data_IF_409360430355
#
_entry.id   IF_409360430355
#
_cell.length_a   1.000
_cell.length_b   1.000
_cell.length_c   1.000
_cell.angle_alpha   90.00
_cell.angle_beta   90.00
_cell.angle_gamma   90.00
#
_symmetry.space_group_name_H-M   'P 1'
#
loop_
_entity.id
_entity.type
_entity.pdbx_description
1 polymer ?
#
# COMPACT_ATOMS: atom_id res chain seq x y z
N UNK A 1 -27.35 -28.87 -13.17
CA UNK A 1 -25.89 -28.66 -13.70
C UNK A 1 -25.38 -27.41 -13.36
N UNK A 2 -23.94 -27.75 -12.77
CA UNK A 2 -23.58 -26.50 -12.56
C UNK A 2 -22.81 -25.60 -13.70
N UNK A 3 -22.71 -24.63 -13.57
CA UNK A 3 -22.42 -23.32 -14.87
C UNK A 3 -20.77 -23.31 -15.00
N UNK A 4 -20.70 -23.70 -16.37
CA UNK A 4 -19.48 -23.32 -16.43
C UNK A 4 -18.57 -21.98 -16.48
N UNK A 5 -17.70 -22.11 -15.33
CA UNK A 5 -16.79 -21.21 -14.48
C UNK A 5 -16.18 -20.77 -15.81
N UNK A 6 -16.22 -19.35 -16.18
CA UNK A 6 -15.49 -18.70 -17.47
C UNK A 6 -13.90 -18.69 -16.82
N UNK A 7 -13.02 -19.25 -18.00
CA UNK A 7 -11.95 -19.80 -17.51
C UNK A 7 -11.14 -17.92 -18.12
N UNK A 8 -10.31 -18.13 -17.34
CA UNK A 8 -9.78 -16.36 -17.40
C UNK A 8 -8.92 -16.23 -18.52
N UNK A 9 -8.73 -15.19 -19.20
CA UNK A 9 -7.89 -14.98 -20.26
C UNK A 9 -6.61 -15.66 -20.28
N UNK A 10 -5.68 -15.83 -19.40
CA UNK A 10 -4.82 -15.50 -18.69
C UNK A 10 -4.20 -17.33 -17.45
N UNK A 11 -4.77 -18.67 -18.64
CA UNK A 11 -4.24 -18.89 -17.80
C UNK A 11 -3.14 -20.06 -18.77
N UNK A 12 -2.52 -20.67 -18.57
CA UNK A 12 -1.49 -21.17 -18.76
C UNK A 12 -2.16 -22.67 -19.89
N UNK A 13 -3.00 -22.89 -19.33
CA UNK A 13 -3.26 -24.47 -20.05
C UNK A 13 -4.98 -23.63 -20.38
N UNK A 14 -5.44 -24.29 -21.48
CA UNK A 14 -7.05 -24.18 -21.77
C UNK A 14 -7.68 -25.41 -20.98
N UNK A 15 -9.06 -25.30 -21.21
CA UNK A 15 -10.35 -26.18 -20.17
C UNK A 15 -9.76 -27.31 -20.91
N UNK A 16 -9.22 -27.82 -21.85
CA UNK A 16 -9.13 -29.24 -22.81
C UNK A 16 -7.34 -29.81 -22.41
N UNK A 17 -6.79 -28.74 -21.61
CA UNK A 17 -5.40 -29.25 -21.29
C UNK A 17 -4.42 -29.00 -22.47
N UNK A 18 -4.50 -28.54 -23.32
CA UNK A 18 -3.60 -27.91 -24.82
C UNK A 18 -3.32 -26.50 -24.11
N UNK A 19 -1.82 -26.10 -24.03
CA UNK A 19 -1.70 -25.15 -24.51
C UNK A 19 -1.83 -23.91 -24.61
N UNK A 20 -2.07 -22.98 -23.87
CA UNK A 20 -2.50 -21.18 -24.76
C UNK A 20 -1.66 -20.82 -25.47
N UNK A 21 -2.10 -20.58 -26.95
CA UNK A 21 -1.44 -19.85 -27.78
C UNK A 21 -1.59 -18.36 -27.37
N UNK A 22 -2.15 -17.79 -26.36
CA UNK A 22 -2.29 -16.81 -25.99
C UNK A 22 -1.83 -16.01 -24.72
N UNK A 23 -0.79 -17.11 -23.97
CA UNK A 23 -0.74 -16.88 -22.87
C UNK A 23 0.74 -17.47 -23.69
N UNK A 24 1.41 -15.84 -22.86
CA UNK A 24 3.32 -15.79 -22.68
C UNK A 24 3.51 -15.54 -21.98
N UNK A 25 4.48 -16.85 -21.02
CA UNK A 25 4.97 -16.87 -19.86
C UNK A 25 6.45 -15.82 -20.30
N UNK A 26 6.08 -14.64 -19.60
CA UNK A 26 7.76 -13.98 -19.56
C UNK A 26 8.43 -14.25 -18.61
N UNK A 27 8.15 -14.83 -17.75
CA UNK A 27 8.68 -15.31 -16.27
C UNK A 27 9.66 -16.82 -16.65
N UNK A 28 9.67 -17.28 -17.57
CA UNK A 28 10.31 -18.54 -17.82
C UNK A 28 12.05 -18.63 -17.39
N UNK A 29 11.89 -19.91 -16.60
CA UNK A 29 13.61 -19.45 -15.87
C UNK A 29 14.32 -20.25 -17.05
N UNK A 30 15.77 -19.57 -17.60
CA UNK A 30 16.47 -19.92 -18.35
C UNK A 30 17.12 -21.49 -18.08
N UNK A 31 17.93 -22.29 -18.99
CA UNK A 31 18.54 -23.33 -18.70
C UNK A 31 19.73 -23.21 -18.00
N UNK A 32 19.69 -23.58 -16.55
CA UNK A 32 20.89 -23.66 -16.00
C UNK A 32 22.41 -23.95 -16.53
N UNK A 33 22.94 -22.87 -16.55
CA UNK A 33 24.76 -23.37 -17.15
C UNK A 33 25.70 -24.06 -15.35
N UNK A 34 26.19 -24.86 -16.18
CA UNK A 34 26.85 -25.36 -14.63
C UNK A 34 28.18 -24.33 -14.54
N UNK A 35 28.12 -24.39 -13.36
CA UNK A 35 29.60 -23.40 -12.83
C UNK A 35 28.90 -22.38 -12.30
N UNK A 36 27.43 -21.42 -12.87
CA UNK A 36 27.00 -20.61 -13.16
C UNK A 36 25.66 -20.30 -12.73
N UNK A 37 25.26 -20.46 -11.39
CA UNK A 37 23.95 -20.96 -10.69
C UNK A 37 24.09 -19.56 -10.09
N UNK A 38 24.79 -18.75 -9.69
CA UNK A 38 24.45 -17.54 -8.96
C UNK A 38 25.42 -16.49 -9.46
N UNK A 39 24.85 -15.23 -9.12
CA UNK A 39 25.94 -14.08 -10.13
C UNK A 39 26.13 -12.94 -8.57
N UNK A 40 26.92 -12.34 -8.28
CA UNK A 40 27.16 -11.08 -8.00
C UNK A 40 27.34 -10.11 -9.02
N UNK A 41 26.08 -8.98 -8.38
CA UNK A 41 25.72 -7.65 -9.64
C UNK A 41 25.75 -6.96 -8.33
N UNK A 42 26.20 -5.39 -9.00
CA UNK A 42 26.06 -4.34 -8.64
C UNK A 42 24.96 -3.29 -9.04
N UNK A 43 23.90 -2.49 -9.16
CA UNK A 43 23.57 -1.39 -9.62
C UNK A 43 24.18 -0.17 -9.37
N UNK A 44 23.59 0.71 -10.67
CA UNK A 44 23.48 2.14 -10.31
C UNK A 44 21.99 2.89 -10.63
N UNK A 45 21.74 3.33 -9.76
CA UNK A 45 20.48 3.69 -10.08
C UNK A 45 20.38 5.48 -9.61
N UNK A 46 20.28 6.34 -10.55
CA UNK A 46 21.09 7.96 -10.10
C UNK A 46 19.49 7.94 -10.21
N UNK A 47 17.69 7.70 -9.79
CA UNK A 47 16.76 7.72 -9.87
C UNK A 47 16.45 9.11 -9.97
N UNK A 48 17.27 9.91 -8.45
CA UNK A 48 16.85 11.78 -8.82
C UNK A 48 17.09 11.98 -9.92
N UNK A 49 18.47 11.83 -10.56
CA UNK A 49 18.71 12.76 -11.39
C UNK A 49 17.80 11.91 -13.66
N UNK A 50 17.92 11.08 -13.20
CA UNK A 50 16.88 10.10 -14.17
C UNK A 50 15.60 10.92 -13.74
N UNK A 51 14.69 10.93 -12.76
CA UNK A 51 13.37 11.58 -12.74
C UNK A 51 13.63 13.41 -13.54
N UNK A 52 15.02 13.76 -13.00
CA UNK A 52 15.11 15.55 -13.34
C UNK A 52 15.01 15.37 -14.80
N UNK A 53 16.03 14.33 -15.25
CA UNK A 53 16.09 14.07 -16.93
C UNK A 53 14.86 14.27 -17.77
N UNK A 54 14.00 13.41 -17.45
CA UNK A 54 13.05 13.20 -17.89
C UNK A 54 11.61 14.68 -17.73
N UNK A 55 12.16 15.23 -16.81
CA UNK A 55 11.34 16.43 -16.52
C UNK A 55 11.96 17.81 -17.19
N UNK A 56 13.31 17.44 -17.36
CA UNK A 56 13.94 18.65 -18.40
C UNK A 56 13.59 18.42 -19.97
N UNK A 57 13.78 17.16 -20.55
CA UNK A 57 13.16 16.81 -22.04
C UNK A 57 11.42 17.04 -21.82
N UNK A 58 10.75 17.52 -21.10
CA UNK A 58 9.61 17.31 -21.28
C UNK A 58 9.02 18.83 -20.78
N UNK A 59 9.96 19.42 -20.27
CA UNK A 59 10.26 20.74 -20.14
C UNK A 59 10.88 22.09 -21.69
N UNK A 60 11.93 21.00 -21.98
CA UNK A 60 12.37 21.20 -23.41
C UNK A 60 11.34 21.08 -24.51
N UNK A 61 10.71 20.33 -24.74
CA UNK A 61 9.36 19.75 -25.36
C UNK A 61 8.29 20.30 -25.03
N UNK A 62 7.56 21.56 -24.03
CA UNK A 62 6.79 22.77 -23.81
C UNK A 62 7.17 24.02 -24.01
N UNK A 63 8.35 23.93 -24.39
CA UNK A 63 8.91 25.25 -24.86
C UNK A 63 8.85 25.59 -26.24
N UNK A 64 8.49 24.35 -26.95
CA UNK A 64 8.99 24.34 -28.70
C UNK A 64 7.98 23.73 -28.85
N UNK A 65 6.49 23.12 -28.14
CA UNK A 65 5.19 22.51 -28.49
C UNK A 65 4.79 24.09 -27.99
N UNK A 66 4.98 25.38 -28.22
CA UNK A 66 5.01 26.73 -27.90
C UNK A 66 3.03 27.10 -29.09
N UNK A 67 1.89 26.18 -28.65
CA UNK A 67 0.80 26.57 -29.09
C UNK A 67 0.42 27.74 -28.97
N UNK A 68 0.41 28.56 -28.03
CA UNK A 68 0.64 30.04 -27.50
C UNK A 68 1.26 31.06 -28.62
N UNK A 69 2.34 30.61 -29.31
CA UNK A 69 2.81 31.40 -30.18
C UNK A 69 2.34 31.30 -31.50
N UNK A 70 2.03 29.64 -31.41
CA UNK A 70 1.31 29.31 -33.32
C UNK A 70 0.17 30.04 -33.51
N UNK A 71 -1.15 30.08 -32.34
CA UNK A 71 -2.30 30.47 -32.02
C UNK A 71 -1.86 32.09 -32.36
N UNK A 72 -0.95 32.91 -31.64
CA UNK A 72 -1.14 34.28 -32.01
C UNK A 72 -1.17 34.60 -33.34
N UNK A 73 0.14 33.79 -33.97
CA UNK A 73 0.00 33.96 -36.16
C UNK A 73 -0.94 33.01 -36.59
N UNK A 74 -1.94 32.64 -35.73
CA UNK A 74 -3.34 31.87 -35.97
C UNK A 74 -4.46 33.08 -36.24
N UNK A 75 -4.19 33.82 -34.96
CA UNK A 75 -5.15 34.85 -35.17
C UNK A 75 -4.80 36.16 -36.20
N UNK A 76 -3.39 36.19 -36.36
CA UNK A 76 -3.25 36.97 -37.07
C UNK A 76 -3.30 37.22 -38.38
N UNK A 77 -3.08 36.10 -39.00
CA UNK A 77 -3.20 35.08 -40.10
C UNK A 77 -5.28 34.91 -40.72
N UNK A 78 -5.55 35.10 -39.51
CA UNK A 78 -7.06 35.35 -39.62
C UNK A 78 -8.21 36.82 -39.65
N UNK A 79 -7.19 37.86 -38.93
CA UNK A 79 -7.39 39.10 -38.91
C UNK A 79 -6.97 39.65 -40.29
N UNK A 80 -5.89 38.96 -41.23
CA UNK A 80 -5.28 39.37 -42.15
C UNK A 80 -6.29 38.76 -43.38
N UNK A 81 -6.84 37.91 -43.39
CA UNK A 81 -7.98 37.35 -44.08
C UNK A 81 -8.90 38.10 -44.40
N UNK A 82 -9.75 38.41 -42.62
CA UNK A 82 -10.93 39.20 -42.53
C UNK A 82 -10.21 40.43 -42.96
N UNK A 83 -9.61 40.98 -43.59
CA UNK A 83 -9.01 42.52 -43.99
C UNK A 83 -9.26 42.18 -45.52
N UNK A 84 -8.62 41.87 -46.19
CA UNK A 84 -8.63 40.75 -47.64
C UNK A 84 -10.25 40.40 -48.57
N UNK A 85 -10.35 40.07 -47.64
CA UNK A 85 -11.97 38.86 -48.04
C UNK A 85 -12.64 39.82 -47.63
N UNK A 86 -12.70 41.14 -46.90
CA UNK A 86 -13.77 42.09 -45.95
C UNK A 86 -14.43 40.73 -44.99
N UNK A 87 -14.77 40.40 -45.24
CA UNK A 87 -15.74 39.03 -43.99
C UNK A 87 -14.97 40.03 -42.40
N UNK A 88 -16.76 40.07 -41.99
CA UNK A 88 -16.16 40.30 -40.52
C UNK A 88 -15.73 39.52 -39.68
N UNK A 89 -14.45 40.26 -39.29
CA UNK A 89 -13.68 39.53 -38.10
C UNK A 89 -14.21 38.64 -36.81
N UNK A 90 -15.56 38.98 -36.19
CA UNK A 90 -16.45 38.40 -35.64
C UNK A 90 -17.37 37.09 -35.82
N UNK A 91 -17.37 37.12 -37.06
CA UNK A 91 -17.98 35.73 -37.76
C UNK A 91 -17.16 35.07 -37.81
N UNK A 92 -16.16 35.46 -38.23
CA UNK A 92 -14.91 34.20 -38.73
C UNK A 92 -14.39 33.79 -37.77
N UNK A 93 -14.15 35.03 -36.63
CA UNK A 93 -13.81 34.07 -35.04
C UNK A 93 -14.93 33.15 -34.51
N UNK A 94 -16.09 33.25 -34.83
CA UNK A 94 -17.03 32.02 -34.28
C UNK A 94 -17.17 31.18 -34.77
N UNK A 95 -16.87 30.73 -36.06
CA UNK A 95 -16.83 30.21 -37.39
C UNK A 95 -15.83 29.09 -36.61
N UNK A 96 -14.31 29.90 -36.59
CA UNK A 96 -13.28 28.96 -35.98
C UNK A 96 -13.46 28.47 -34.43
N UNK A 97 -14.45 29.15 -34.11
CA UNK A 97 -14.70 28.09 -32.35
C UNK A 97 -15.52 27.04 -32.63
N UNK A 98 -16.74 27.05 -33.35
CA UNK A 98 -17.05 26.12 -33.33
C UNK A 98 -16.22 24.63 -34.51
N UNK A 99 -15.63 25.14 -35.75
CA UNK A 99 -14.79 24.21 -36.18
C UNK A 99 -13.78 23.81 -35.04
N UNK A 100 -13.07 24.42 -34.04
CA UNK A 100 -12.07 23.79 -33.42
C UNK A 100 -13.41 22.81 -32.34
N UNK A 101 -14.68 22.90 -31.90
CA UNK A 101 -15.20 22.77 -31.01
C UNK A 101 -15.52 20.59 -31.86
N UNK A 102 -15.80 20.66 -33.29
CA UNK A 102 -15.73 19.26 -33.88
C UNK A 102 -14.65 18.62 -34.19
N UNK A 103 -13.73 19.37 -34.59
CA UNK A 103 -12.32 18.72 -34.36
C UNK A 103 -11.61 18.15 -33.19
N UNK A 104 -12.49 18.66 -32.41
CA UNK A 104 -11.39 18.65 -30.76
C UNK A 104 -11.36 16.61 -30.53
N UNK A 105 -12.47 16.08 -30.91
CA UNK A 105 -12.39 14.46 -31.19
C UNK A 105 -11.31 14.09 -31.79
N UNK A 106 -10.63 14.77 -33.18
CA UNK A 106 -9.59 14.57 -33.66
C UNK A 106 -8.37 15.04 -33.32
N UNK A 107 -8.18 16.50 -32.34
CA UNK A 107 -7.29 16.69 -31.59
C UNK A 107 -7.14 16.21 -31.13
N UNK A 108 -7.08 15.59 -29.82
CA UNK A 108 -7.18 14.72 -28.72
C UNK A 108 -6.85 13.22 -29.54
N UNK A 109 -6.95 12.88 -30.49
CA UNK A 109 -6.22 11.87 -31.49
C UNK A 109 -4.68 11.47 -31.54
N UNK A 110 -4.40 12.66 -32.13
CA UNK A 110 -3.23 13.17 -32.27
C UNK A 110 -2.69 13.35 -30.62
N UNK A 111 -1.90 12.51 -30.46
CA UNK A 111 -1.70 12.29 -28.62
C UNK A 111 -0.46 13.07 -28.35
N UNK A 112 -0.41 14.02 -27.55
CA UNK A 112 0.83 14.69 -27.26
C UNK A 112 2.01 14.27 -26.83
N UNK A 113 1.33 12.75 -26.51
CA UNK A 113 2.43 11.83 -26.13
C UNK A 113 3.18 11.15 -27.68
N UNK A 114 2.41 11.37 -28.86
CA UNK A 114 3.24 10.53 -29.67
C UNK A 114 4.21 11.57 -30.63
N UNK A 115 3.93 12.93 -30.32
CA UNK A 115 4.25 14.17 -30.99
C UNK A 115 5.32 14.22 -29.75
N UNK A 116 5.58 14.23 -28.48
CA UNK A 116 6.77 13.83 -27.60
C UNK A 116 7.66 13.13 -27.62
N UNK A 117 7.34 11.52 -28.17
CA UNK A 117 8.07 10.73 -29.04
C UNK A 117 9.03 10.93 -29.76
N UNK A 118 8.03 11.30 -31.07
CA UNK A 118 8.83 12.15 -32.17
C UNK A 118 9.77 13.03 -32.06
N UNK A 119 9.85 13.90 -31.18
CA UNK A 119 10.14 15.46 -30.65
C UNK A 119 11.20 14.61 -29.94
N UNK A 120 11.39 13.82 -28.89
CA UNK A 120 12.26 12.90 -28.37
C UNK A 120 13.53 12.29 -29.32
N UNK A 121 12.94 11.60 -30.56
CA UNK A 121 13.74 10.78 -31.04
C UNK A 121 14.51 11.69 -31.96
N UNK A 122 14.14 12.66 -32.48
CA UNK A 122 15.02 13.97 -33.26
C UNK A 122 15.89 14.69 -32.41
N UNK A 123 15.67 14.96 -31.63
CA UNK A 123 16.65 15.86 -30.38
C UNK A 123 17.05 15.18 -29.37
N UNK A 124 17.48 14.37 -29.10
CA UNK A 124 17.50 13.34 -27.53
C UNK A 124 18.90 13.94 -27.56
N UNK A 125 20.01 13.77 -28.49
CA UNK A 125 21.29 14.05 -28.33
C UNK A 125 21.76 15.64 -28.03
N UNK A 126 21.00 16.12 -28.80
CA UNK A 126 21.30 17.28 -28.39
C UNK A 126 20.68 17.97 -26.94
N UNK A 127 19.35 17.72 -26.39
CA UNK A 127 19.02 17.84 -24.93
C UNK A 127 20.00 17.07 -24.04
N UNK A 128 20.54 15.60 -24.64
CA UNK A 128 21.47 14.60 -23.60
C UNK A 128 22.80 15.77 -23.63
N UNK A 129 23.25 16.68 -24.17
CA UNK A 129 24.31 17.42 -24.06
C UNK A 129 24.00 18.62 -23.38
N UNK A 130 22.95 19.20 -23.02
CA UNK A 130 22.02 20.63 -22.72
C UNK A 130 22.54 19.71 -21.14
N UNK A 131 21.57 18.83 -21.06
CA UNK A 131 21.35 17.97 -19.51
C UNK A 131 22.92 18.12 -18.91
N UNK A 132 23.66 17.52 -19.61
CA UNK A 132 25.24 17.16 -19.16
C UNK A 132 25.78 18.46 -18.68
N UNK A 133 25.43 19.27 -19.33
CA UNK A 133 26.38 20.51 -19.08
C UNK A 133 25.61 20.99 -17.80
N UNK A 134 24.45 21.29 -17.80
CA UNK A 134 23.65 21.57 -16.78
C UNK A 134 23.85 20.95 -15.56
N UNK A 135 24.08 19.82 -15.25
CA UNK A 135 23.77 18.81 -14.22
C UNK A 135 25.75 18.01 -14.08
N UNK A 136 26.86 19.01 -14.67
CA UNK A 136 28.37 18.32 -14.70
C UNK A 136 28.40 17.37 -14.37
N UNK A 137 28.05 16.57 -16.00
CA UNK A 137 28.14 15.08 -16.68
C UNK A 137 27.77 14.28 -15.46
N UNK A 138 27.08 14.02 -14.42
CA UNK A 138 26.27 13.24 -13.56
C UNK A 138 25.82 12.08 -13.87
N UNK A 139 26.09 10.73 -13.79
CA UNK A 139 25.41 9.71 -14.47
C UNK A 139 24.30 9.69 -14.46
N UNK A 140 23.24 9.23 -15.84
CA UNK A 140 21.85 9.56 -15.45
C UNK A 140 21.16 8.67 -16.40
N UNK A 141 22.08 7.31 -16.19
CA UNK A 141 21.93 6.37 -16.79
C UNK A 141 21.99 5.20 -15.87
N UNK A 142 20.76 4.11 -15.42
CA UNK A 142 20.62 3.02 -14.91
C UNK A 142 22.07 2.06 -15.53
N UNK A 143 22.89 1.75 -14.76
CA UNK A 143 23.96 0.81 -14.51
C UNK A 143 23.79 -0.35 -13.94
N UNK A 144 24.06 -1.70 -14.82
CA UNK A 144 24.42 -2.84 -13.97
C UNK A 144 25.75 -3.68 -14.46
N UNK A 145 26.51 -3.85 -13.31
CA UNK A 145 27.66 -4.57 -13.00
C UNK A 145 27.51 -6.09 -12.84
N UNK A 146 27.97 -6.75 -13.46
CA UNK A 146 27.97 -8.55 -13.31
C UNK A 146 29.53 -8.61 -12.16
N UNK A 147 29.41 -8.50 -11.32
CA UNK A 147 30.97 -9.09 -10.34
C UNK A 147 31.13 -10.76 -10.20
N UNK A 148 31.07 -11.24 -11.52
CA UNK A 148 31.04 -13.02 -11.23
C UNK A 148 30.37 -13.66 -11.12
N UNK A 149 30.54 -14.83 -11.47
CA UNK A 149 29.60 -16.08 -11.20
C UNK A 149 30.00 -17.33 -11.07
N UNK A 150 28.93 -17.97 -9.63
CA UNK A 150 29.52 -19.26 -8.74
C UNK A 150 28.43 -20.59 -9.12
N UNK A 151 28.93 -21.57 -8.41
CA UNK A 151 27.99 -22.19 -8.92
C UNK A 151 27.05 -22.70 -7.35
N UNK A 152 27.96 -22.55 -6.33
CA UNK A 152 27.47 -22.59 -4.34
C UNK A 152 26.57 -21.18 -4.44
N UNK A 153 25.66 -20.66 -3.55
CA UNK A 153 25.05 -19.80 -2.91
C UNK A 153 26.51 -19.23 -1.69
N UNK A 154 27.08 -20.26 -0.99
CA UNK A 154 28.13 -20.00 -0.08
C UNK A 154 29.22 -19.06 -0.56
N UNK A 155 29.34 -20.18 -1.78
CA UNK A 155 30.47 -19.27 -2.34
C UNK A 155 30.60 -17.95 -3.23
N UNK A 156 29.18 -17.72 -3.82
CA UNK A 156 28.64 -16.28 -3.88
C UNK A 156 28.95 -15.37 -2.51
N UNK A 157 28.17 -15.79 -1.52
CA UNK A 157 28.09 -14.56 -0.33
C UNK A 157 29.22 -14.92 0.28
N UNK A 158 30.45 -15.25 -0.07
CA UNK A 158 31.40 -15.39 0.41
C UNK A 158 32.06 -14.27 0.01
N UNK A 159 31.98 -14.67 -1.55
CA UNK A 159 32.61 -13.80 -2.51
C UNK A 159 32.13 -12.15 -2.30
N UNK A 160 30.74 -11.94 -2.01
CA UNK A 160 30.32 -10.49 -1.92
C UNK A 160 30.79 -10.18 -0.95
N UNK A 161 31.35 -10.45 0.27
CA UNK A 161 31.67 -10.07 0.68
C UNK A 161 33.00 -9.56 0.63
N UNK A 162 33.94 -10.35 0.35
CA UNK A 162 35.56 -9.67 0.19
C UNK A 162 35.39 -8.40 -1.30
N UNK A 163 34.21 -8.53 -1.76
CA UNK A 163 33.48 -7.61 -2.79
C UNK A 163 33.55 -6.38 -2.26
N UNK A 164 32.55 -6.48 -1.20
CA UNK A 164 32.28 -5.00 -0.41
C UNK A 164 32.87 -4.37 0.10
N UNK A 165 33.99 -6.00 0.65
CA UNK A 165 35.29 -4.81 1.85
C UNK A 165 36.05 -4.10 0.82
N UNK A 166 36.53 -4.87 -0.91
CA UNK A 166 37.07 -3.80 -1.73
C UNK A 166 36.90 -2.40 -2.54
N UNK A 167 34.98 -2.55 -2.53
CA UNK A 167 34.65 -1.72 -3.02
C UNK A 167 33.21 -1.06 -2.20
N UNK A 168 33.50 -0.17 -1.26
CA UNK A 168 32.38 -0.27 0.10
C UNK A 168 31.61 1.04 -0.30
N UNK A 169 31.73 1.67 -1.85
CA UNK A 169 30.79 2.57 -2.72
C UNK A 169 29.88 1.87 -3.55
N UNK A 170 29.56 0.88 -3.41
CA UNK A 170 28.65 -0.18 -3.79
C UNK A 170 28.15 -1.51 -3.35
N UNK A 171 27.00 -1.54 -3.37
CA UNK A 171 26.26 -2.46 -2.65
C UNK A 171 26.13 -3.40 -3.96
N UNK A 172 26.62 -4.84 -3.73
CA UNK A 172 27.02 -6.03 -4.14
C UNK A 172 25.75 -7.25 -3.88
N UNK A 173 24.81 -7.62 -4.64
CA UNK A 173 23.45 -8.04 -4.34
C UNK A 173 24.06 -10.03 -4.83
N UNK A 174 23.66 -10.73 -4.60
CA UNK A 174 23.26 -12.44 -4.94
C UNK A 174 22.26 -12.32 -5.67
N UNK A 175 22.56 -12.99 -6.68
CA UNK A 175 21.10 -13.13 -7.65
C UNK A 175 21.51 -14.73 -8.07
N UNK A 176 20.34 -15.60 -8.18
CA UNK A 176 20.41 -16.85 -9.32
C UNK A 176 20.66 -16.32 -10.51
N UNK A 177 20.97 -16.73 -11.73
CA UNK A 177 21.42 -17.02 -13.24
C UNK A 177 20.29 -17.11 -13.66
N UNK A 178 19.30 -16.46 -14.60
CA UNK A 178 18.03 -17.27 -15.28
C UNK A 178 16.91 -17.45 -15.19
N UNK A 179 16.80 -16.55 -13.70
CA UNK A 179 15.34 -15.73 -12.89
C UNK A 179 15.44 -14.23 -13.43
N UNK A 180 14.30 -13.71 -13.40
CA UNK A 180 14.31 -12.64 -13.44
C UNK A 180 14.11 -11.82 -12.08
N UNK A 181 15.18 -10.62 -11.97
CA UNK A 181 15.52 -10.07 -10.85
C UNK A 181 15.10 -8.72 -10.52
N UNK A 182 14.12 -7.93 -9.57
CA UNK A 182 13.94 -6.74 -9.58
C UNK A 182 15.39 -5.50 -9.94
N UNK A 183 14.91 -4.84 -10.82
CA UNK A 183 15.65 -3.52 -10.34
C UNK A 183 15.76 -2.92 -9.31
N UNK A 184 17.40 -2.83 -8.90
CA UNK A 184 17.86 -1.95 -7.59
C UNK A 184 16.74 -2.60 -6.15
N UNK A 185 16.94 -3.64 -5.44
CA UNK A 185 16.13 -4.33 -5.11
C UNK A 185 16.10 -3.54 -3.29
N UNK A 186 15.00 -2.97 -2.93
CA UNK A 186 15.65 -2.69 -1.31
C UNK A 186 15.76 -3.64 -0.45
N UNK A 187 17.06 -3.70 -0.17
CA UNK A 187 17.58 -4.29 1.28
C UNK A 187 16.64 -4.86 2.31
N UNK A 188 15.87 -3.89 2.77
CA UNK A 188 15.10 -4.19 3.54
C UNK A 188 13.42 -5.36 3.36
N UNK A 189 13.22 -5.26 2.16
CA UNK A 189 12.38 -5.81 1.31
C UNK A 189 12.89 -7.33 0.99
N UNK A 190 13.91 -7.45 0.80
CA UNK A 190 14.55 -8.53 0.14
C UNK A 190 14.90 -9.67 1.42
N UNK A 191 14.85 -9.87 2.51
CA UNK A 191 14.43 -10.80 3.51
C UNK A 191 15.72 -10.96 4.33
N UNK A 192 16.80 -11.66 3.25
CA UNK A 192 18.09 -11.70 4.21
C UNK A 192 19.35 -10.49 3.68
N UNK A 193 19.57 -10.07 4.37
CA UNK A 193 19.74 -8.65 4.59
C UNK A 193 21.29 -9.24 5.40
N UNK A 194 22.36 -9.23 4.97
CA UNK A 194 24.11 -9.13 5.86
C UNK A 194 24.58 -8.01 5.95
N UNK A 195 24.68 -7.16 6.84
CA UNK A 195 25.25 -6.07 7.08
C UNK A 195 27.11 -6.56 7.87
N UNK A 196 27.62 -5.39 7.00
CA UNK A 196 29.03 -5.95 7.05
C UNK A 196 29.36 -5.89 8.63
N UNK A 197 28.98 -5.15 9.48
CA UNK A 197 29.24 -5.52 11.24
C UNK A 197 28.45 -6.50 11.59
N UNK A 198 29.68 -7.77 11.80
CA UNK A 198 29.06 -9.21 12.73
C UNK A 198 28.10 -8.51 13.66
N UNK A 199 28.45 -7.80 14.36
CA UNK A 199 27.79 -7.55 16.13
C UNK A 199 26.22 -6.79 15.82
N UNK A 200 25.90 -6.32 14.44
CA UNK A 200 25.12 -5.60 13.50
C UNK A 200 23.55 -6.74 13.48
N UNK A 201 24.50 -8.43 12.08
CA UNK A 201 23.81 -8.81 12.19
C UNK A 201 23.91 -9.86 13.77
N UNK A 202 24.19 -9.89 14.14
CA UNK A 202 23.88 -10.53 15.83
C UNK A 202 22.34 -10.24 16.36
N UNK A 203 22.62 -8.59 16.25
CA UNK A 203 21.39 -7.87 16.86
C UNK A 203 19.91 -7.66 16.36
N UNK A 204 19.97 -8.05 14.94
CA UNK A 204 18.89 -8.00 14.24
C UNK A 204 18.77 -9.04 14.02
N UNK A 205 19.62 -10.26 14.36
CA UNK A 205 18.98 -12.02 14.67
C UNK A 205 18.22 -11.87 15.68
N UNK A 206 18.75 -11.57 16.91
CA UNK A 206 18.61 -11.67 18.37
C UNK A 206 17.60 -10.60 18.52
N UNK A 207 16.95 -9.47 17.56
CA UNK A 207 15.72 -8.95 17.32
C UNK A 207 14.29 -9.81 16.69
N UNK A 208 15.34 -9.96 15.92
CA UNK A 208 13.56 -10.95 15.32
C UNK A 208 13.05 -11.97 15.90
N UNK A 209 14.10 -12.79 16.43
CA UNK A 209 14.07 -13.89 17.25
C UNK A 209 13.10 -12.98 18.59
N UNK A 210 13.31 -12.06 19.19
CA UNK A 210 12.25 -11.68 20.34
C UNK A 210 11.43 -11.40 19.90
N UNK A 211 11.09 -10.72 18.97
CA UNK A 211 9.72 -10.35 17.93
C UNK A 211 9.16 -11.52 17.40
N UNK A 212 9.58 -13.00 16.96
CA UNK A 212 8.63 -13.60 16.73
C UNK A 212 8.68 -14.37 18.39
N UNK A 213 9.53 -14.78 19.27
CA UNK A 213 9.05 -15.02 20.64
C UNK A 213 8.20 -14.46 21.51
N UNK A 214 7.71 -12.85 21.06
CA UNK A 214 6.80 -11.90 21.98
C UNK A 214 5.91 -12.64 21.54
N UNK A 215 5.68 -12.97 19.52
CA UNK A 215 4.40 -13.18 18.94
C UNK A 215 3.57 -14.60 19.39
N UNK A 216 4.73 -15.51 19.82
CA UNK A 216 4.42 -16.64 20.23
C UNK A 216 4.27 -16.33 21.56
N UNK A 217 4.66 -15.61 22.71
CA UNK A 217 3.76 -15.82 23.75
C UNK A 217 2.78 -15.17 23.66
N UNK A 218 2.67 -13.67 23.04
CA UNK A 218 1.13 -12.86 22.84
C UNK A 218 0.20 -13.87 22.79
N UNK A 219 0.20 -15.15 21.55
CA UNK A 219 -0.20 -16.02 20.68
C UNK A 219 -1.31 -17.18 21.79
N UNK A 220 0.22 -17.36 22.58
CA UNK A 220 -0.23 -18.54 23.54
C UNK A 220 -1.24 -18.04 24.58
N UNK A 221 -0.82 -16.08 25.25
CA UNK A 221 -1.39 -16.12 26.13
C UNK A 221 -2.76 -15.49 26.14
N UNK A 222 -2.95 -15.20 24.84
CA UNK A 222 -4.53 -15.01 24.33
C UNK A 222 -5.54 -16.43 24.46
N UNK A 223 -4.35 -17.25 23.57
CA UNK A 223 -5.03 -18.77 23.88
C UNK A 223 -5.48 -19.45 25.37
N UNK A 224 -4.88 -19.16 26.62
CA UNK A 224 -4.95 -19.31 27.90
C UNK A 224 -5.90 -18.49 28.40
N UNK A 225 -5.82 -17.55 28.08
CA UNK A 225 -6.89 -16.84 28.51
C UNK A 225 -8.38 -16.80 27.83
N UNK A 226 -8.01 -16.81 26.98
CA UNK A 226 -9.61 -17.18 25.96
C UNK A 226 -10.14 -18.97 26.91
N UNK A 227 -8.86 -19.74 27.09
CA UNK A 227 -8.96 -21.00 27.77
C UNK A 227 -10.23 -20.56 28.99
N UNK A 228 -9.25 -20.15 30.10
CA UNK A 228 -9.47 -19.51 31.39
C UNK A 228 -10.97 -18.93 31.27
N UNK A 229 -11.33 -18.19 29.98
CA UNK A 229 -12.69 -17.31 30.28
C UNK A 229 -13.72 -18.48 29.88
N UNK A 230 -13.60 -19.22 29.55
CA UNK A 230 -14.34 -20.40 29.18
C UNK A 230 -14.56 -21.08 30.22
N UNK A 231 -13.48 -21.94 31.00
CA UNK A 231 -13.52 -22.75 31.90
C UNK A 231 -14.17 -21.97 33.02
N UNK A 232 -13.73 -20.95 33.35
CA UNK A 232 -15.48 -19.91 34.59
C UNK A 232 -16.63 -19.71 33.91
N UNK A 233 -16.91 -19.45 32.33
CA UNK A 233 -18.09 -19.30 32.49
C UNK A 233 -18.67 -20.89 32.68
N UNK A 234 -17.64 -22.34 32.73
CA UNK A 234 -18.91 -23.37 32.39
C UNK A 234 -19.10 -23.58 34.31
N UNK A 235 -17.70 -23.04 35.18
CA UNK A 235 -18.00 -22.85 36.33
C UNK A 235 -18.92 -22.49 37.16
N UNK A 236 -19.39 -21.33 36.40
CA UNK A 236 -20.53 -20.45 36.95
C UNK A 236 -21.56 -20.59 36.27
N UNK A 237 -21.76 -21.59 35.06
CA UNK A 237 -22.71 -22.14 33.89
C UNK A 237 -23.42 -23.58 35.04
N UNK A 238 -22.38 -23.91 35.72
CA UNK A 238 -22.69 -25.42 36.69
C UNK A 238 -23.46 -24.32 38.29
N UNK A 239 -22.65 -23.66 38.59
CA UNK A 239 -23.20 -23.15 39.81
C UNK A 239 -24.05 -21.95 39.53
N UNK A 240 -24.64 -21.76 38.91
CA UNK A 240 -26.23 -21.07 38.90
C UNK A 240 -26.96 -21.44 37.77
N UNK A 241 -26.87 -22.66 37.08
CA UNK A 241 -27.68 -24.16 36.50
C UNK A 241 -27.73 -23.15 35.00
N UNK A 242 -27.07 -21.89 34.71
CA UNK A 242 -27.14 -21.31 33.00
C UNK A 242 -26.67 -22.06 32.08
N UNK A 243 -26.90 -21.92 31.10
CA UNK A 243 -26.43 -23.04 30.13
C UNK A 243 -25.29 -22.45 29.47
N UNK A 244 -24.20 -23.08 29.25
CA UNK A 244 -23.10 -22.76 28.15
C UNK A 244 -23.42 -22.44 27.06
N UNK A 245 -23.39 -20.92 26.03
CA UNK A 245 -23.42 -20.66 24.66
C UNK A 245 -22.25 -21.01 24.06
N UNK A 246 -20.56 -20.49 24.39
CA UNK A 246 -20.04 -20.78 24.05
C UNK A 246 -18.86 -21.79 23.87
N UNK A 247 -18.47 -22.72 23.09
CA UNK A 247 -16.85 -23.65 23.18
C UNK A 247 -16.05 -23.73 22.53
N UNK A 248 -14.87 -23.74 22.62
CA UNK A 248 -13.70 -23.73 21.62
C UNK A 248 -13.54 -25.03 20.63
N UNK A 249 -13.40 -25.07 19.58
CA UNK A 249 -13.09 -25.79 18.59
C UNK A 249 -11.62 -25.81 18.43
N UNK A 250 -10.70 -27.33 17.79
CA UNK A 250 -9.67 -27.97 18.04
C UNK A 250 -8.37 -26.62 17.57
N UNK A 251 -8.82 -25.66 16.74
CA UNK A 251 -8.00 -25.07 16.25
C UNK A 251 -7.95 -23.14 16.74
N UNK A 252 -8.75 -23.11 18.22
CA UNK A 252 -8.61 -21.69 19.31
C UNK A 252 -9.62 -21.16 18.85
N UNK A 253 -10.54 -21.26 17.90
CA UNK A 253 -11.86 -20.23 17.67
C UNK A 253 -13.28 -20.72 18.59
N UNK A 254 -14.01 -19.60 18.80
CA UNK A 254 -14.88 -19.69 19.63
C UNK A 254 -16.02 -20.19 18.55
N UNK A 255 -16.47 -21.01 19.04
CA UNK A 255 -18.24 -21.86 18.17
C UNK A 255 -19.16 -22.08 19.44
N UNK A 256 -20.15 -21.33 18.80
CA UNK A 256 -21.46 -21.42 19.63
C UNK A 256 -21.89 -22.71 19.39
N UNK A 257 -22.25 -22.97 20.81
CA UNK A 257 -23.01 -24.61 20.99
C UNK A 257 -24.30 -24.87 19.88
N UNK A 258 -24.34 -25.69 19.23
CA UNK A 258 -25.80 -25.83 18.23
C UNK A 258 -26.81 -25.79 18.74
N UNK A 259 -27.32 -25.93 20.06
CA UNK A 259 -28.34 -26.11 20.66
C UNK A 259 -29.35 -25.09 21.15
N UNK A 260 -28.64 -23.64 21.50
CA UNK A 260 -29.57 -22.78 21.78
C UNK A 260 -30.25 -21.65 21.11
N UNK A 261 -30.01 -21.48 19.66
CA UNK A 261 -30.66 -20.96 18.33
C UNK A 261 -31.09 -21.88 17.51
N UNK A 262 -33.02 -22.15 18.27
CA UNK A 262 -33.79 -23.44 17.16
C UNK A 262 -33.79 -22.08 16.01
N UNK A 263 -33.91 -21.10 16.15
CA UNK A 263 -33.94 -19.72 14.82
C UNK A 263 -32.99 -20.07 13.63
N UNK A 264 -31.74 -20.19 13.69
CA UNK A 264 -30.68 -19.78 13.28
C UNK A 264 -30.27 -21.50 11.88
N UNK A 265 -30.26 -22.17 13.04
CA UNK A 265 -30.38 -23.92 12.79
C UNK A 265 -31.50 -24.18 11.58
N UNK A 266 -32.94 -23.37 11.85
CA UNK A 266 -33.90 -23.16 10.79
C UNK A 266 -34.00 -22.75 9.60
N UNK A 267 -33.24 -21.96 10.07
CA UNK A 267 -33.16 -20.81 8.77
C UNK A 267 -31.78 -21.15 7.69
N UNK A 268 -31.02 -21.97 8.53
CA UNK A 268 -29.53 -22.85 7.42
C UNK A 268 -29.83 -23.47 6.96
N UNK A 269 -30.90 -24.18 7.10
CA UNK A 269 -31.69 -25.74 6.01
C UNK A 269 -32.20 -25.00 5.10
N UNK A 270 -33.24 -23.33 5.22
CA UNK A 270 -33.57 -22.88 3.59
C UNK A 270 -32.73 -22.20 3.21
N UNK A 271 -31.89 -22.65 1.77
CA UNK A 271 -31.24 -22.11 1.22
C UNK A 271 -31.21 -20.67 0.98
N UNK A 272 -32.63 -19.95 0.59
CA UNK A 272 -33.24 -18.65 0.18
C UNK A 272 -33.99 -18.84 0.98
N UNK A 273 -33.85 -17.47 1.97
CA UNK A 273 -35.27 -17.03 3.20
C UNK A 273 -35.57 -16.04 2.47
N UNK A 274 -37.18 -15.44 2.37
CA UNK A 274 -37.50 -14.36 1.86
C UNK A 274 -37.37 -13.42 3.31
N UNK A 275 -37.70 -12.39 3.08
CA UNK A 275 -37.71 -10.94 4.28
C UNK A 275 -38.97 -11.46 5.24
N UNK A 276 -39.95 -12.08 4.53
CA UNK A 276 -41.34 -12.42 5.01
C UNK A 276 -41.46 -13.86 5.96
N UNK A 277 -40.59 -14.64 5.18
CA UNK A 277 -40.47 -15.72 6.50
C UNK A 277 -39.50 -15.76 7.56
N UNK A 278 -39.09 -14.49 7.66
CA UNK A 278 -37.61 -13.72 8.77
C UNK A 278 -38.64 -13.53 9.48
N UNK A 279 -39.76 -12.71 8.63
CA UNK A 279 -40.54 -11.89 9.80
C UNK A 279 -41.48 -12.84 10.68
N UNK A 280 -42.32 -13.73 9.95
CA UNK A 280 -42.93 -15.11 10.86
C UNK A 280 -42.75 -15.65 12.08
N UNK A 281 -40.82 -16.16 11.38
CA UNK A 281 -40.49 -16.65 12.25
C UNK A 281 -39.69 -15.82 13.89
N UNK A 282 -39.59 -14.96 13.62
CA UNK A 282 -38.99 -14.12 14.39
C UNK A 282 -39.95 -13.13 15.51
N UNK A 283 -41.17 -13.07 15.38
CA UNK A 283 -42.27 -12.60 15.75
C UNK A 283 -43.92 -13.19 16.11
N UNK A 284 -43.59 -14.61 15.00
CA UNK A 284 -44.88 -15.37 15.23
C UNK A 284 -44.88 -16.71 15.34
N UNK A 285 -43.59 -16.97 15.88
CA UNK A 285 -43.16 -18.78 16.20
C UNK A 285 -43.89 -19.08 17.61
N UNK A 286 -44.03 -20.52 17.83
CA UNK A 286 -44.60 -20.71 18.78
C UNK A 286 -43.69 -20.46 20.18
N UNK A 287 -42.42 -20.18 20.30
CA UNK A 287 -41.56 -19.88 21.24
C UNK A 287 -41.86 -18.08 21.44
N UNK A 288 -42.63 -17.47 20.62
CA UNK A 288 -42.49 -15.84 20.90
C UNK A 288 -43.91 -15.61 21.70
N UNK A 289 -44.15 -14.31 23.08
CA UNK A 289 -45.15 -14.38 24.08
C UNK A 289 -45.69 -13.43 23.08
N UNK A 290 -47.09 -13.14 22.68
CA UNK A 290 -47.93 -12.35 21.90
C UNK A 290 -48.72 -11.90 23.20
N UNK A 291 -49.02 -12.40 24.09
CA UNK A 291 -50.26 -12.11 24.96
C UNK A 291 -49.48 -10.38 25.41
N UNK A 292 -50.37 -9.29 25.57
CA UNK A 292 -50.42 -8.04 25.70
C UNK A 292 -49.77 -7.36 27.21
N UNK A 293 -49.61 -8.82 28.19
CA UNK A 293 -49.48 -8.57 29.50
C UNK A 293 -48.36 -9.58 29.92
N UNK A 294 -47.10 -8.55 30.11
CA UNK A 294 -45.55 -8.89 30.36
C UNK A 294 -45.81 -9.93 31.60
N UNK A 295 -46.54 -10.61 31.80
CA UNK A 295 -46.39 -11.20 33.16
C UNK A 295 -45.32 -10.94 34.51
N UNK A 296 -45.20 -9.64 34.70
CA UNK A 296 -44.27 -9.36 35.76
C UNK A 296 -42.91 -9.41 35.71
N UNK A 297 -42.34 -9.14 33.98
CA UNK A 297 -41.30 -9.07 33.94
C UNK A 297 -40.43 -8.15 34.30
N UNK A 298 -41.29 -6.77 33.65
CA UNK A 298 -41.34 -5.16 33.54
C UNK A 298 -41.09 -4.95 35.51
N UNK A 299 -41.77 -5.81 36.43
CA UNK A 299 -41.20 -5.86 37.63
C UNK A 299 -39.68 -5.77 37.96
N UNK A 300 -39.58 -6.80 37.69
CA UNK A 300 -38.27 -7.61 37.58
C UNK A 300 -37.10 -6.49 37.18
N UNK A 301 -37.39 -5.92 36.06
CA UNK A 301 -36.28 -5.23 35.35
C UNK A 301 -36.35 -4.32 35.98
N UNK A 302 -37.48 -3.50 36.75
CA UNK A 302 -37.53 -2.70 37.72
C UNK A 302 -36.72 -2.61 38.89
N UNK A 303 -37.14 -3.66 39.48
CA UNK A 303 -36.38 -4.49 40.81
C UNK A 303 -34.81 -4.31 40.94
N UNK A 304 -34.20 -5.04 39.31
CA UNK A 304 -33.37 -4.96 38.92
C UNK A 304 -32.14 -3.33 38.82
N UNK A 305 -32.97 -2.80 38.26
CA UNK A 305 -32.68 -1.28 37.98
C UNK A 305 -32.36 -0.58 39.73
N UNK A 306 -33.55 -0.46 40.62
CA UNK A 306 -33.38 -0.32 42.00
C UNK A 306 -32.31 -0.73 42.58
N UNK A 307 -31.95 -2.23 42.17
CA UNK A 307 -30.73 -2.61 43.12
C UNK A 307 -29.30 -2.26 42.47
N UNK A 308 -29.48 -2.05 41.22
CA UNK A 308 -28.30 -1.12 40.33
C UNK A 308 -27.83 0.58 40.98
N UNK A 309 -28.97 1.02 41.54
CA UNK A 309 -28.89 2.67 41.65
C UNK A 309 -28.57 2.52 43.30
N UNK A 310 -29.28 1.42 44.08
CA UNK A 310 -28.72 1.43 45.52
C UNK A 310 -27.36 1.19 45.78
N UNK A 311 -26.59 0.72 44.61
CA UNK A 311 -24.72 0.08 44.78
C UNK A 311 -23.92 2.10 44.17
N UNK A 312 -24.93 2.62 43.39
CA UNK A 312 -24.70 3.85 42.89
C UNK A 312 -24.39 5.05 43.80
N UNK A 313 -24.76 5.15 45.15
CA UNK A 313 -24.72 6.20 46.29
C UNK A 313 -24.07 5.86 47.44
N UNK A 314 -23.03 5.26 47.12
CA UNK A 314 -21.70 5.40 47.96
C UNK A 314 -20.12 5.28 46.82
N UNK A 315 -20.15 6.65 46.19
CA UNK A 315 -19.18 6.96 46.26
C UNK A 315 -19.17 8.33 44.66
N UNK A 316 -19.28 9.56 45.55
CA UNK A 316 -19.20 10.77 44.61
C UNK A 316 -18.58 10.99 45.63
N UNK A 317 -16.96 11.09 45.09
CA UNK A 317 -15.91 12.96 45.18
C UNK A 317 -15.08 12.95 44.08
N UNK A 318 -15.42 13.77 43.73
CA UNK A 318 -15.09 14.53 42.27
C UNK A 318 -13.71 15.00 42.32
N UNK A 319 -12.82 14.48 41.42
CA UNK A 319 -11.67 15.47 40.83
C UNK A 319 -11.79 15.13 39.48
N UNK A 320 -12.33 16.02 38.33
CA UNK A 320 -11.82 15.75 36.91
C UNK A 320 -10.77 16.24 36.27
N UNK A 321 -10.19 15.74 35.33
CA UNK A 321 -8.45 15.69 34.43
C UNK A 321 -8.68 16.00 33.18
N UNK A 322 -8.12 17.19 32.54
CA UNK A 322 -9.02 17.71 31.41
C UNK A 322 -8.62 16.97 30.38
N UNK A 323 -8.79 16.19 29.05
CA UNK A 323 -8.44 15.50 28.15
C UNK A 323 -7.58 16.99 27.36
N UNK A 324 -6.03 16.77 26.87
CA UNK A 324 -5.72 17.23 25.63
C UNK A 324 -4.94 16.11 24.61
N UNK A 325 -5.69 16.26 23.41
CA UNK A 325 -4.80 15.43 22.36
C UNK A 325 -4.18 16.58 21.55
N UNK A 326 -3.20 16.54 20.79
CA UNK A 326 -2.58 16.93 19.32
C UNK A 326 -0.52 17.28 20.26
N UNK A 327 0.47 16.79 19.58
CA UNK A 327 1.63 17.29 19.51
C UNK A 327 1.54 17.62 18.24
N UNK A 328 2.07 18.72 18.22
CA UNK A 328 2.68 19.38 16.65
C UNK A 328 4.03 20.05 17.22
N UNK A 329 4.75 20.28 16.25
CA UNK A 329 5.73 20.87 16.19
C UNK A 329 5.73 22.31 16.28
N UNK A 330 6.89 23.05 17.05
CA UNK A 330 7.42 24.29 16.43
C UNK A 330 8.65 24.71 17.07
N UNK A 331 9.75 24.85 15.74
CA UNK A 331 11.02 25.83 16.18
C UNK A 331 10.74 27.40 16.42
N UNK A 332 11.83 28.06 16.95
CA UNK A 332 12.01 29.35 16.65
C UNK A 332 12.28 30.34 17.85
N UNK A 333 13.21 30.93 18.23
CA UNK A 333 12.79 32.48 18.43
C UNK A 333 12.87 32.99 19.65
N UNK A 334 13.15 33.51 20.72
CA UNK A 334 12.91 35.24 21.27
C UNK A 334 14.04 35.71 21.40
N UNK A 335 13.67 37.02 20.78
CA UNK A 335 14.69 38.05 20.72
C UNK A 335 15.55 38.91 21.91
N UNK A 336 16.83 38.99 21.55
CA UNK A 336 18.00 40.34 22.56
C UNK A 336 17.14 41.34 23.04
N UNK A 337 17.70 41.68 24.11
CA UNK A 337 17.69 43.13 24.59
C UNK A 337 18.50 43.51 25.93
N UNK A 338 20.02 43.58 25.50
CA UNK A 338 20.92 44.67 26.24
C UNK A 338 20.87 45.28 27.53
N UNK A 339 21.59 45.19 28.23
CA UNK A 339 22.70 46.23 28.79
C UNK A 339 23.16 45.90 29.99
N UNK A 340 24.79 46.28 30.16
CA UNK A 340 25.64 47.07 31.16
C UNK A 340 26.07 45.92 32.51
N UNK A 341 26.92 45.50 32.34
CA UNK A 341 28.14 46.45 33.39
C UNK A 341 29.52 45.76 33.44
N UNK A 342 30.85 46.53 33.00
CA UNK A 342 32.36 46.30 32.66
C UNK A 342 32.90 46.03 34.38
N UNK A 343 33.53 44.98 34.12
CA UNK A 343 34.60 45.52 35.00
C UNK A 343 35.95 44.47 35.23
N UNK A 344 37.05 44.69 34.62
CA UNK A 344 38.53 43.90 34.44
C UNK A 344 39.37 43.17 35.50
N UNK A 345 39.46 42.20 35.77
CA UNK A 345 40.91 41.78 36.17
C UNK A 345 41.46 40.61 35.62
N UNK A 346 42.66 40.50 34.79
CA UNK A 346 43.86 40.20 35.01
C UNK A 346 44.39 39.11 36.11
N UNK A 347 45.17 38.23 35.09
CA UNK A 347 46.24 37.39 35.63
C UNK A 347 45.68 35.51 35.16
N UNK A 348 45.84 34.87 35.03
CA UNK A 348 47.48 34.55 34.75
C UNK A 348 47.65 33.72 33.25
#
# INVERSE_FOLDING_TARGET
>A
MPKARKSSKYQKKIVDGKENSKYVDLLDEDKSISGQKFCCVSFLSPEKIVKQKDLFFFDEFLKQWDINKSMDKFIQFMNFVAYKHNIVSDELMTDFKEFVNDEKEIIYKSSMYDDFKTYIDNNEEKMLEKFNKIHGFQPSTRGVKIRGSFPSMEEAELRCKILRELDPNHDVYVGPVGMWMPWDPDSYKTGRVEHMEDELNQLMHEKTVNETSAKNEFEKHVKDSKQKAIEENKKNAEKYGTQVTQTIDEQGNLVNVNNLNTQETELTKNAEVSVSDIQKELFEGDNVVMNLSDGGLSEIRSKMKETTQEKDDVESDSVMIETESEVKDDVSNKPSTNKNKKKKKNKK
#
